data_IF_340053230071
#
_entry.id   IF_340053230071
#
_cell.length_a   1.000
_cell.length_b   1.000
_cell.length_c   1.000
_cell.angle_alpha   90.00
_cell.angle_beta   90.00
_cell.angle_gamma   90.00
#
_symmetry.space_group_name_H-M   'P 1'
#
loop_
_entity.id
_entity.type
_entity.pdbx_description
1 polymer ?
#
# COMPACT_ATOMS: atom_id res chain seq x y z
N UNK A 1 3.28 -9.03 -14.55
CA UNK A 1 2.98 -8.32 -12.77
C UNK A 1 1.91 -7.91 -11.95
N UNK A 2 2.15 -8.25 -10.82
CA UNK A 2 0.89 -7.76 -10.00
C UNK A 2 1.53 -6.50 -9.31
N UNK A 3 0.39 -5.97 -9.29
CA UNK A 3 0.11 -4.80 -8.14
C UNK A 3 -0.67 -4.93 -7.22
N UNK A 4 -0.24 -5.05 -5.80
CA UNK A 4 -1.30 -4.36 -4.22
C UNK A 4 -1.37 -3.36 -4.50
N UNK A 5 -3.08 -3.21 -4.07
CA UNK A 5 -3.36 -2.03 -3.76
C UNK A 5 -3.89 -2.27 -2.06
N UNK A 6 -3.15 -1.71 -1.54
CA UNK A 6 -2.84 -1.46 -0.02
C UNK A 6 -3.85 -0.57 0.42
N UNK A 7 -4.83 -0.97 1.19
CA UNK A 7 -5.86 0.12 1.69
C UNK A 7 -5.46 0.17 3.27
N UNK A 8 -4.98 1.32 4.01
CA UNK A 8 -4.69 1.26 5.43
C UNK A 8 -4.70 2.87 5.65
N UNK A 9 -5.56 2.86 6.93
CA UNK A 9 -5.80 4.15 7.19
C UNK A 9 -5.19 5.06 8.41
N UNK A 10 -4.03 3.98 8.90
CA UNK A 10 -3.03 4.72 9.50
C UNK A 10 -1.85 4.75 8.95
N UNK A 11 -1.24 6.04 8.23
CA UNK A 11 -0.45 6.87 7.64
C UNK A 11 1.23 5.96 8.22
N UNK A 12 1.55 5.79 8.69
CA UNK A 12 3.00 5.42 9.24
C UNK A 12 2.75 3.77 9.19
N UNK A 13 1.63 3.14 9.55
CA UNK A 13 1.54 1.79 9.11
C UNK A 13 1.43 1.45 7.90
N UNK A 14 1.08 2.27 6.94
CA UNK A 14 0.95 2.23 5.06
C UNK A 14 2.15 2.29 4.86
N UNK A 15 3.17 3.66 5.21
CA UNK A 15 4.16 3.70 5.05
C UNK A 15 4.87 2.41 5.10
N UNK A 16 5.58 1.60 6.24
CA UNK A 16 6.31 0.70 6.58
C UNK A 16 5.73 -0.23 5.88
N UNK A 17 4.38 -0.64 5.47
CA UNK A 17 4.07 -1.88 5.01
C UNK A 17 4.30 -1.80 3.25
N UNK A 18 4.43 -0.33 2.90
CA UNK A 18 4.47 -0.23 1.53
C UNK A 18 5.98 -0.13 1.45
N UNK A 19 6.87 -0.05 2.18
CA UNK A 19 8.24 -0.12 2.39
C UNK A 19 8.77 -1.54 2.50
N UNK A 20 7.68 -2.40 3.01
CA UNK A 20 8.53 -3.77 3.24
C UNK A 20 8.17 -4.60 1.56
N UNK A 21 7.14 -4.38 1.26
CA UNK A 21 6.47 -4.98 -0.20
C UNK A 21 7.30 -4.14 -0.98
N UNK A 22 7.60 -3.05 -1.38
CA UNK A 22 8.33 -2.73 -2.25
C UNK A 22 9.79 -3.24 -1.93
N UNK A 23 10.32 -3.54 -0.93
CA UNK A 23 11.80 -4.24 -0.99
C UNK A 23 11.60 -5.96 -1.49
N UNK A 24 10.28 -6.72 -1.32
CA UNK A 24 10.16 -7.81 -1.65
C UNK A 24 10.07 -8.00 -3.40
N UNK A 25 10.11 -6.45 -4.08
CA UNK A 25 9.62 -6.44 -5.34
C UNK A 25 8.38 -6.33 -5.67
N UNK A 26 7.42 -6.21 -4.99
CA UNK A 26 5.95 -6.05 -5.05
C UNK A 26 6.08 -4.55 -5.78
N UNK A 27 5.28 -4.23 -6.79
CA UNK A 27 4.44 -2.86 -6.87
C UNK A 27 3.57 -2.25 -6.10
N UNK A 28 3.15 -1.32 -5.48
CA UNK A 28 2.29 -1.19 -4.02
C UNK A 28 1.67 -0.11 -4.64
N UNK A 29 0.14 0.25 -4.45
CA UNK A 29 -0.21 1.46 -4.15
C UNK A 29 -1.11 1.47 -3.04
N UNK A 30 -0.39 2.47 -2.31
CA UNK A 30 -1.37 2.98 -0.80
C UNK A 30 -2.37 3.97 -0.95
N UNK A 31 -3.48 3.70 0.19
CA UNK A 31 -4.72 4.41 -0.02
C UNK A 31 -4.95 4.84 1.71
N UNK A 32 -5.55 5.61 1.89
CA UNK A 32 -5.95 6.30 3.01
C UNK A 32 -7.38 5.34 3.49
N UNK A 33 -8.22 5.33 2.75
CA UNK A 33 -9.64 4.75 2.66
C UNK A 33 -10.10 4.03 1.64
N UNK A 34 -11.15 3.71 1.62
CA UNK A 34 -11.81 2.59 0.57
C UNK A 34 -12.49 3.32 -0.66
N UNK A 35 -13.05 4.77 -0.46
CA UNK A 35 -13.16 5.49 -1.64
C UNK A 35 -12.35 6.02 -2.45
N UNK A 36 -10.69 6.07 -1.57
CA UNK A 36 -9.63 6.19 -2.91
C UNK A 36 -8.97 5.60 -3.38
N UNK A 37 -9.64 4.26 -3.02
CA UNK A 37 -9.15 3.03 -3.25
C UNK A 37 -10.04 2.67 -4.79
N UNK A 38 -11.18 3.63 -5.03
CA UNK A 38 -12.07 2.99 -6.12
C UNK A 38 -11.84 3.15 -7.33
#
# INVERSE_FOLDING_TARGET
>A
MFRIFLVEDEINLSQVLTSYLEKEGWEVRPFIDGESAF
#
